data_IF_759568104935
#
_entry.id   IF_759568104935
#
_cell.length_a   1.000
_cell.length_b   1.000
_cell.length_c   1.000
_cell.angle_alpha   90.00
_cell.angle_beta   90.00
_cell.angle_gamma   90.00
#
_symmetry.space_group_name_H-M   'P 1'
#
loop_
_entity.id
_entity.type
_entity.pdbx_description
1 polymer ?
#
# COMPACT_ATOMS: atom_id res chain seq x y z
N UNK A 1 0.09 4.36 -15.11
CA UNK A 1 -0.85 3.40 -14.96
C UNK A 1 -1.44 2.92 -16.46
N UNK A 2 -1.87 4.14 -17.04
CA UNK A 2 -2.36 3.39 -18.49
C UNK A 2 -1.83 2.89 -19.20
N UNK A 3 -0.06 3.19 -19.51
CA UNK A 3 1.30 2.66 -20.07
C UNK A 3 1.62 1.37 -19.08
N UNK A 4 1.37 1.14 -18.52
CA UNK A 4 2.12 0.04 -17.42
C UNK A 4 2.79 0.18 -16.72
N UNK A 5 4.00 1.15 -17.32
CA UNK A 5 4.99 1.63 -16.69
C UNK A 5 4.96 1.67 -15.07
N UNK A 6 5.52 0.28 -14.56
CA UNK A 6 5.85 0.22 -12.42
C UNK A 6 6.98 1.18 -12.17
N UNK A 7 7.69 1.10 -13.18
CA UNK A 7 8.97 1.98 -12.40
C UNK A 7 8.88 3.24 -12.38
N UNK A 8 7.70 3.86 -13.49
CA UNK A 8 7.52 5.13 -13.38
C UNK A 8 6.91 5.96 -12.61
N UNK A 9 5.42 4.42 -12.22
CA UNK A 9 4.53 4.89 -10.95
C UNK A 9 5.23 4.05 -9.47
N UNK A 10 5.90 3.90 -9.96
CA UNK A 10 7.08 4.02 -8.30
C UNK A 10 7.90 5.45 -8.06
N UNK A 11 8.13 5.87 -9.39
CA UNK A 11 8.97 7.23 -9.01
C UNK A 11 8.05 8.33 -8.93
N UNK A 12 6.69 8.47 -9.21
CA UNK A 12 5.60 9.01 -8.84
C UNK A 12 5.38 9.02 -7.31
N UNK A 13 5.48 8.23 -6.67
CA UNK A 13 4.71 7.87 -5.52
C UNK A 13 5.66 8.32 -4.68
N UNK A 14 6.58 7.76 -4.86
CA UNK A 14 8.39 8.54 -3.93
C UNK A 14 8.31 10.28 -4.10
N UNK A 15 8.03 10.61 -5.07
CA UNK A 15 8.07 12.05 -5.19
C UNK A 15 7.05 12.62 -4.68
N UNK A 16 5.41 12.08 -4.96
CA UNK A 16 4.71 12.29 -4.00
C UNK A 16 4.83 11.90 -2.38
N UNK A 17 5.25 11.64 -1.85
CA UNK A 17 5.59 10.76 -0.39
C UNK A 17 6.24 12.18 -0.03
N UNK A 18 7.70 12.31 -0.97
CA UNK A 18 8.28 13.93 -0.64
C UNK A 18 7.89 15.23 -0.87
N UNK A 19 6.31 15.39 -1.47
CA UNK A 19 5.84 16.44 -1.61
C UNK A 19 5.09 16.37 0.05
N UNK A 20 4.30 15.59 -0.07
CA UNK A 20 3.76 15.24 1.08
C UNK A 20 4.59 15.49 2.62
N UNK A 21 5.78 15.04 2.65
CA UNK A 21 6.49 15.26 3.87
C UNK A 21 6.93 17.34 3.77
N UNK A 22 7.53 17.95 2.67
CA UNK A 22 7.48 19.24 2.81
C UNK A 22 5.99 19.99 3.19
N UNK A 23 4.84 19.75 2.70
CA UNK A 23 3.99 20.31 2.62
C UNK A 23 3.23 19.98 4.12
N UNK A 24 3.07 19.00 4.70
CA UNK A 24 2.98 18.55 6.06
C UNK A 24 3.75 19.38 7.49
N UNK A 25 5.28 19.10 7.20
CA UNK A 25 6.14 19.66 8.32
C UNK A 25 6.36 18.51 8.97
N UNK A 26 7.07 18.89 9.96
CA UNK A 26 7.54 17.82 11.08
C UNK A 26 6.31 16.61 11.55
N UNK A 27 6.44 15.54 12.14
CA UNK A 27 5.33 14.81 12.58
C UNK A 27 4.80 14.07 10.99
N UNK A 28 4.88 14.25 9.87
CA UNK A 28 4.30 13.13 9.06
C UNK A 28 4.68 12.11 8.63
N UNK A 29 5.94 12.24 9.20
CA UNK A 29 6.62 10.46 9.20
C UNK A 29 6.63 9.87 10.42
N UNK A 30 6.48 8.66 10.77
CA UNK A 30 6.63 7.61 11.98
C UNK A 30 8.22 7.59 11.77
N UNK A 31 9.31 8.08 12.94
CA UNK A 31 10.54 8.04 13.16
C UNK A 31 11.16 6.33 12.94
N UNK A 32 12.32 6.41 11.41
CA UNK A 32 12.67 5.57 11.59
C UNK A 32 12.12 5.36 9.76
N UNK A 33 11.06 5.55 9.48
CA UNK A 33 10.81 5.36 8.24
C UNK A 33 11.44 5.65 6.84
N UNK A 34 12.47 6.37 6.66
CA UNK A 34 13.28 7.01 5.77
C UNK A 34 14.38 5.92 6.37
N UNK A 35 15.01 5.45 6.66
CA UNK A 35 16.03 4.40 6.87
C UNK A 35 15.29 3.39 6.38
N UNK A 36 13.82 2.33 6.93
CA UNK A 36 13.21 1.73 6.25
C UNK A 36 13.05 1.63 4.55
N UNK A 37 12.78 2.77 4.25
CA UNK A 37 12.62 2.88 3.21
C UNK A 37 13.98 2.48 1.94
N UNK A 38 15.12 2.98 2.49
CA UNK A 38 16.35 2.95 2.40
C UNK A 38 16.64 1.33 2.15
N UNK A 39 16.66 0.87 3.12
CA UNK A 39 16.15 -0.85 3.38
C UNK A 39 15.87 -1.55 2.22
N UNK A 40 14.97 -1.29 1.87
CA UNK A 40 13.45 -1.70 0.98
C UNK A 40 13.58 -1.07 -0.59
N UNK A 41 14.56 0.23 -0.45
CA UNK A 41 14.66 0.24 -1.94
C UNK A 41 15.41 -0.92 -3.22
N UNK A 42 15.67 -1.48 -2.75
CA UNK A 42 16.22 -2.54 -3.82
C UNK A 42 15.21 -3.60 -4.35
N UNK A 43 14.02 -3.33 -3.30
CA UNK A 43 13.13 -4.62 -3.70
C UNK A 43 11.93 -4.17 -4.17
N UNK A 44 11.70 -2.66 -4.23
CA UNK A 44 10.73 -2.11 -4.90
C UNK A 44 11.04 -0.94 -5.90
N UNK A 45 9.86 -0.66 -6.26
CA UNK A 45 9.88 1.03 -6.90
C UNK A 45 9.86 1.88 -6.24
N UNK A 46 8.51 1.91 -5.25
CA UNK A 46 8.58 3.22 -4.66
C UNK A 46 7.49 3.05 -3.56
N UNK A 47 7.15 4.35 -2.96
CA UNK A 47 6.22 4.20 -1.61
C UNK A 47 5.92 5.13 -1.44
N UNK A 48 4.90 5.56 -0.73
CA UNK A 48 4.02 6.48 -0.02
C UNK A 48 3.08 6.29 1.40
N UNK A 49 3.26 7.13 1.89
CA UNK A 49 2.60 6.78 3.36
C UNK A 49 0.76 7.35 2.96
N UNK A 50 -0.14 6.82 3.55
CA UNK A 50 -1.35 6.40 2.92
C UNK A 50 -1.96 7.66 4.11
N UNK A 51 -3.42 8.29 2.94
CA UNK A 51 -3.62 9.23 4.07
C UNK A 51 -3.03 10.61 4.20
N UNK A 52 -2.85 11.16 5.56
CA UNK A 52 -2.67 12.20 6.17
C UNK A 52 -1.13 12.21 6.15
N UNK A 53 -0.80 11.25 6.83
CA UNK A 53 0.30 10.94 7.43
C UNK A 53 0.90 10.69 8.73
N UNK A 54 1.50 10.37 9.89
CA UNK A 54 1.54 10.14 11.18
C UNK A 54 1.53 8.91 11.24
N UNK A 55 1.30 7.86 10.90
CA UNK A 55 1.44 6.47 11.23
C UNK A 55 0.16 5.91 9.67
N UNK A 56 -0.07 4.25 10.47
CA UNK A 56 -1.09 3.93 9.81
C UNK A 56 0.02 2.97 9.09
N UNK A 57 -1.15 2.92 7.34
CA UNK A 57 -0.30 2.06 6.08
C UNK A 57 0.38 3.21 5.29
N UNK A 58 1.42 2.24 4.96
CA UNK A 58 2.55 2.25 3.81
C UNK A 58 1.86 1.76 2.63
N UNK A 59 2.29 1.51 1.49
CA UNK A 59 1.81 1.54 0.42
C UNK A 59 2.92 1.62 -0.16
N UNK A 60 4.17 0.33 -0.55
CA UNK A 60 5.14 0.12 -1.89
C UNK A 60 4.52 -0.44 -2.64
N UNK A 61 5.24 -0.21 -4.16
CA UNK A 61 4.98 -1.23 -5.64
C UNK A 61 6.22 -1.68 -5.23
N UNK A 62 6.40 -3.14 -5.55
CA UNK A 62 6.97 -3.93 -5.15
C UNK A 62 7.80 -4.69 -6.47
N UNK A 63 9.13 -4.57 -6.76
CA UNK A 63 9.48 -4.76 -8.20
C UNK A 63 9.15 -6.23 -8.87
N UNK A 64 9.57 -7.34 -7.75
CA UNK A 64 8.72 -9.02 -8.23
C UNK A 64 7.73 -9.10 -7.65
N UNK A 65 6.39 -10.31 -8.27
CA UNK A 65 5.76 -10.52 -7.94
C UNK A 65 5.52 -11.13 -6.41
N UNK A 66 4.83 -11.01 -5.90
CA UNK A 66 4.85 -11.03 -4.12
C UNK A 66 4.03 -12.17 -3.62
N UNK A 67 4.46 -13.10 -5.19
CA UNK A 67 3.84 -14.77 -4.93
C UNK A 67 5.74 -15.11 -4.80
N UNK A 68 6.64 -14.18 -5.40
CA UNK A 68 7.90 -15.37 -5.43
C UNK A 68 8.27 -15.08 -4.49
N UNK A 69 8.70 -16.55 -3.52
CA UNK A 69 9.06 -16.43 -2.23
C UNK A 69 10.26 -15.58 -1.40
N UNK A 70 10.96 -15.85 -2.30
CA UNK A 70 12.24 -15.42 -1.82
C UNK A 70 12.59 -14.05 -1.99
N UNK A 71 11.58 -12.94 -2.88
CA UNK A 71 11.30 -12.02 -2.51
C UNK A 71 10.27 -11.22 -1.47
N UNK A 72 9.49 -11.66 -1.62
CA UNK A 72 8.88 -11.36 -0.13
C UNK A 72 9.58 -11.98 1.29
N UNK A 73 10.58 -12.89 1.12
CA UNK A 73 11.41 -13.02 2.50
C UNK A 73 12.27 -11.90 2.39
N UNK A 74 12.76 -11.44 1.59
CA UNK A 74 13.57 -10.39 1.17
C UNK A 74 12.81 -8.98 2.02
N UNK A 75 11.73 -9.08 1.44
CA UNK A 75 10.88 -7.57 1.88
C UNK A 75 10.43 -8.26 3.13
N UNK A 76 10.18 -8.94 3.94
CA UNK A 76 10.00 -9.04 5.37
C UNK A 76 11.65 -8.85 6.10
N UNK A 77 12.76 -9.44 5.95
CA UNK A 77 13.97 -8.93 6.42
C UNK A 77 14.02 -7.35 6.44
N UNK A 78 13.89 -6.55 5.25
CA UNK A 78 14.30 -5.38 4.74
C UNK A 78 13.35 -4.70 5.81
N UNK A 79 11.91 -4.85 5.72
CA UNK A 79 11.22 -4.27 6.76
C UNK A 79 11.07 -4.52 8.55
N UNK A 80 11.23 -5.44 8.75
CA UNK A 80 11.42 -6.25 9.96
C UNK A 80 10.38 -6.06 10.95
N UNK A 81 11.18 -6.50 12.64
CA UNK A 81 9.57 -6.16 12.85
C UNK A 81 9.09 -4.66 13.61
N UNK A 82 9.11 -3.26 12.50
CA UNK A 82 8.82 -2.79 12.71
C UNK A 82 7.43 -2.08 11.76
N UNK A 83 7.31 -3.44 10.59
CA UNK A 83 6.10 -3.22 10.13
C UNK A 83 5.35 -4.52 9.84
N UNK A 84 4.56 -4.71 9.37
CA UNK A 84 3.52 -5.60 9.33
C UNK A 84 3.45 -5.43 7.88
N UNK A 85 3.82 -6.05 7.11
CA UNK A 85 3.82 -6.71 5.59
C UNK A 85 2.45 -7.09 5.38
N UNK A 86 1.60 -6.62 4.28
CA UNK A 86 0.45 -6.81 3.88
C UNK A 86 0.28 -6.69 2.21
N UNK A 87 -0.19 -7.73 1.87
CA UNK A 87 -0.45 -8.22 0.18
C UNK A 87 -1.54 -7.15 -0.03
N UNK A 88 -1.89 -5.72 -0.94
CA UNK A 88 -2.85 -5.26 -1.20
C UNK A 88 -3.43 -6.15 -2.22
N UNK A 89 -4.91 -6.02 -2.02
CA UNK A 89 -5.76 -6.53 -3.36
C UNK A 89 -6.18 -5.44 -3.67
N UNK A 90 -6.57 -5.22 -4.79
CA UNK A 90 -7.76 -4.19 -5.28
C UNK A 90 -9.03 -4.73 -5.46
N UNK A 91 -9.73 -4.46 -5.00
CA UNK A 91 -11.42 -4.50 -5.61
C UNK A 91 -12.05 -3.68 -6.34
N UNK A 92 -12.17 -4.37 -7.52
CA UNK A 92 -13.49 -3.21 -8.27
C UNK A 92 -14.76 -2.86 -7.85
N UNK A 93 -15.76 -3.48 -7.33
CA UNK A 93 -16.23 -3.21 -6.94
C UNK A 93 -16.10 -2.60 -5.62
N UNK A 94 -17.59 -1.88 -5.26
CA UNK A 94 -17.34 -0.85 -4.15
C UNK A 94 -18.31 -1.81 -2.77
N UNK A 95 -18.98 -1.46 -1.93
CA UNK A 95 -19.79 -1.86 -0.87
C UNK A 95 -21.11 -2.37 -1.89
N UNK A 96 -21.75 -3.55 -2.02
CA UNK A 96 -23.19 -4.25 -1.99
C UNK A 96 -23.20 -4.64 -1.44
N UNK A 97 -24.98 -4.14 -1.50
CA UNK A 97 -25.98 -4.57 -0.36
C UNK A 97 -27.04 -5.43 -1.69
N UNK A 98 -27.51 -6.35 -1.00
CA UNK A 98 -28.69 -7.09 -1.82
C UNK A 98 -29.92 -7.34 -0.40
N UNK A 99 -30.85 -6.67 -0.78
CA UNK A 99 -32.12 -6.79 -0.01
C UNK A 99 -32.93 -7.82 -0.26
N UNK A 100 -32.96 -8.65 0.49
CA UNK A 100 -34.03 -9.63 0.25
C UNK A 100 -35.19 -9.33 1.11
N UNK A 101 -36.62 -9.59 0.17
CA UNK A 101 -37.57 -9.12 0.85
C UNK A 101 -38.76 -10.62 1.60
N UNK A 102 -38.87 -11.03 2.93
CA UNK A 102 -39.20 -12.51 3.00
C UNK A 102 -40.86 -12.35 1.82
N UNK A 103 -40.44 -13.78 1.20
CA UNK A 103 -41.71 -14.39 0.62
C UNK A 103 -42.97 -13.59 1.31
N UNK A 104 -44.10 -13.52 0.08
CA UNK A 104 -45.22 -13.18 0.25
C UNK A 104 -46.13 -14.80 0.83
N UNK A 105 -46.19 -14.93 2.06
CA UNK A 105 -46.65 -16.01 3.02
C UNK A 105 -48.21 -16.15 2.22
N UNK A 106 -48.34 -16.95 0.98
CA UNK A 106 -49.74 -17.77 0.76
C UNK A 106 -50.52 -17.80 1.63
N UNK A 107 -51.55 -16.62 1.75
CA UNK A 107 -52.87 -17.29 2.17
C UNK A 107 -53.63 -18.13 1.57
N UNK A 108 -53.50 -19.52 2.16
CA UNK A 108 -54.13 -20.76 1.97
C UNK A 108 -55.21 -20.75 3.09
#
# INVERSE_FOLDING_TARGET
LAEGDLPRVGECLSRYHALKRVMAGPGYEPPGLEELLQRAKPLIWGGCMCGAGGGGFLAVLSREPLEEQAHWDALQRAVGDELVLQRGTLHEEGLVVTVTTGGEGSLE
#
